data_IF_241145782682
#
_entry.id   IF_241145782682
#
_cell.length_a   1.000
_cell.length_b   1.000
_cell.length_c   1.000
_cell.angle_alpha   90.00
_cell.angle_beta   90.00
_cell.angle_gamma   90.00
#
_symmetry.space_group_name_H-M   'P 1'
#
loop_
_entity.id
_entity.type
_entity.pdbx_description
1 polymer ?
#
# COMPACT_ATOMS: atom_id res chain seq x y z
N UNK A 1 -10.49 7.30 -0.93
CA UNK A 1 -9.53 6.14 -0.43
C UNK A 1 -10.19 5.04 -1.22
N UNK A 2 -9.27 3.96 -0.72
CA UNK A 2 -9.83 2.64 -1.05
C UNK A 2 -8.90 1.54 -0.48
N UNK A 3 -9.29 1.04 0.17
CA UNK A 3 -8.49 -0.23 1.52
C UNK A 3 -8.57 -1.49 0.87
N UNK A 4 -7.63 -2.69 1.29
CA UNK A 4 -7.58 -3.60 1.32
C UNK A 4 -6.81 -3.99 2.16
N UNK A 5 -7.28 -5.78 2.38
CA UNK A 5 -6.77 -6.15 3.32
C UNK A 5 -6.06 -7.83 3.12
N UNK A 6 -5.32 -8.53 3.09
CA UNK A 6 -4.96 -9.69 2.77
C UNK A 6 -4.14 -10.24 3.29
N UNK A 7 -4.03 -11.72 3.98
CA UNK A 7 -2.97 -12.67 4.31
C UNK A 7 -2.12 -13.19 3.61
N UNK A 8 -0.60 -13.21 3.73
CA UNK A 8 0.28 -14.36 2.78
C UNK A 8 0.02 -15.83 3.60
N UNK A 9 -0.57 -16.69 2.83
CA UNK A 9 -0.55 -17.62 3.12
C UNK A 9 1.38 -18.32 3.49
N UNK A 10 0.50 -19.32 4.45
CA UNK A 10 1.93 -20.32 5.16
C UNK A 10 3.08 -19.57 5.80
N UNK A 11 3.03 -17.89 5.68
CA UNK A 11 4.02 -17.04 6.24
C UNK A 11 3.07 -16.42 7.85
N UNK A 12 1.80 -16.39 7.20
CA UNK A 12 1.06 -15.41 8.40
C UNK A 12 1.20 -13.79 8.56
N UNK A 13 1.53 -13.68 7.22
CA UNK A 13 1.38 -12.13 7.39
C UNK A 13 0.39 -11.19 7.10
N UNK A 14 0.14 -10.08 7.48
CA UNK A 14 -1.03 -9.32 7.13
C UNK A 14 -0.74 -7.91 6.39
N UNK A 15 -1.20 -8.38 5.05
CA UNK A 15 -1.19 -6.05 4.72
C UNK A 15 -2.01 -5.78 4.48
N UNK A 16 -2.16 -4.34 4.91
CA UNK A 16 -3.13 -3.63 4.37
C UNK A 16 -2.68 -2.55 3.93
N UNK A 17 -3.58 -2.18 2.81
CA UNK A 17 -3.56 -1.33 1.58
C UNK A 17 -4.69 -0.16 1.61
N UNK A 18 -3.88 1.23 1.48
CA UNK A 18 -4.29 2.37 0.83
C UNK A 18 -4.06 3.09 -0.27
N UNK A 19 -4.89 2.94 -1.18
CA UNK A 19 -4.95 3.61 -2.42
C UNK A 19 -6.14 4.88 -2.49
N UNK A 20 -5.24 5.72 -3.34
CA UNK A 20 -6.01 7.47 -3.84
C UNK A 20 -5.55 8.20 -2.18
N UNK A 21 -4.77 7.90 -1.53
CA UNK A 21 -4.51 8.59 -0.12
C UNK A 21 -4.23 10.04 -0.19
N UNK A 22 -5.13 10.91 0.50
CA UNK A 22 -4.50 12.71 0.87
C UNK A 22 -4.46 12.99 2.38
N UNK A 23 -4.08 14.02 2.31
CA UNK A 23 -3.75 14.59 3.59
C UNK A 23 -5.09 14.65 4.29
N UNK A 24 -6.32 14.21 4.46
CA UNK A 24 -7.53 13.87 4.85
C UNK A 24 -7.18 12.70 5.57
N UNK A 25 -7.08 11.85 5.01
CA UNK A 25 -6.62 10.26 5.25
C UNK A 25 -5.70 10.01 6.27
N UNK A 26 -4.79 10.92 6.84
CA UNK A 26 -3.57 10.59 7.98
C UNK A 26 -4.37 10.27 8.97
N UNK A 27 -5.42 10.09 9.23
CA UNK A 27 -5.87 9.69 11.11
C UNK A 27 -6.25 8.33 10.82
N UNK A 28 -6.99 8.25 9.45
CA UNK A 28 -7.19 6.53 9.62
C UNK A 28 -5.81 5.62 9.12
N UNK A 29 -4.69 6.18 8.21
CA UNK A 29 -3.60 5.60 8.04
C UNK A 29 -3.13 5.03 9.70
N UNK A 30 -3.21 6.53 10.48
CA UNK A 30 -2.03 6.40 11.78
C UNK A 30 -2.75 5.32 12.80
N UNK A 31 -4.36 4.91 12.52
CA UNK A 31 -5.15 4.04 13.57
C UNK A 31 -4.18 2.86 12.99
N UNK A 32 -4.29 2.10 11.89
CA UNK A 32 -4.27 0.96 11.45
C UNK A 32 -2.69 0.57 11.33
N UNK A 33 -1.98 1.99 11.69
CA UNK A 33 -0.43 1.74 12.06
C UNK A 33 -0.15 1.19 13.10
N UNK A 34 -0.68 1.88 14.45
CA UNK A 34 -0.65 1.45 15.79
C UNK A 34 -0.99 0.76 15.67
N UNK A 35 -2.21 0.08 15.49
CA UNK A 35 -3.04 -1.30 15.52
C UNK A 35 -2.25 -2.65 15.05
N UNK A 36 -0.66 -1.98 14.17
CA UNK A 36 -0.11 -3.12 13.89
C UNK A 36 1.48 -3.09 14.85
N UNK A 37 1.34 -2.01 15.53
CA UNK A 37 2.25 -1.51 16.69
C UNK A 37 3.38 -1.02 16.15
N UNK A 38 2.84 0.14 15.62
CA UNK A 38 4.09 1.60 14.92
C UNK A 38 3.89 2.65 16.34
N UNK A 39 4.93 2.79 16.83
CA UNK A 39 5.26 3.29 18.00
C UNK A 39 5.67 4.82 17.69
N UNK A 40 5.82 5.37 16.11
CA UNK A 40 6.16 6.12 15.68
C UNK A 40 5.44 6.49 14.32
N UNK A 41 3.78 6.90 14.49
CA UNK A 41 3.06 6.92 13.18
C UNK A 41 2.96 8.43 12.51
N UNK A 42 3.58 9.18 13.28
CA UNK A 42 3.93 10.89 12.53
C UNK A 42 5.05 10.87 11.75
N UNK A 43 5.94 10.31 11.90
CA UNK A 43 7.12 10.26 11.22
C UNK A 43 7.07 9.39 9.59
N UNK A 44 6.06 7.92 9.96
CA UNK A 44 5.34 7.27 8.74
C UNK A 44 4.68 7.98 7.84
N UNK A 45 3.64 8.91 8.40
CA UNK A 45 2.62 9.74 7.93
C UNK A 45 3.63 11.05 7.16
N UNK A 46 4.62 10.96 7.77
CA UNK A 46 4.87 12.82 7.23
C UNK A 46 4.74 12.90 5.49
N UNK A 47 4.55 12.11 4.48
CA UNK A 47 4.61 12.14 3.66
C UNK A 47 3.52 12.11 2.86
N UNK A 48 2.24 12.12 3.81
CA UNK A 48 1.45 11.58 3.24
C UNK A 48 0.80 13.03 2.34
N UNK A 49 -0.18 12.92 1.75
CA UNK A 49 -0.79 14.16 0.95
C UNK A 49 -0.22 15.02 0.27
N UNK A 50 1.36 14.55 -0.28
CA UNK A 50 1.67 14.43 -1.54
C UNK A 50 1.58 13.64 -2.64
N UNK A 51 1.52 14.33 -3.45
CA UNK A 51 0.90 13.74 -4.96
C UNK A 51 1.99 12.63 -5.26
N UNK A 52 1.84 11.54 -5.86
CA UNK A 52 2.69 10.42 -6.58
C UNK A 52 3.58 10.25 -5.40
N UNK A 53 3.41 9.80 -4.37
CA UNK A 53 3.90 9.84 -3.05
C UNK A 53 3.28 8.25 -2.65
N UNK A 54 4.54 7.26 -1.81
CA UNK A 54 3.69 6.42 -0.96
C UNK A 54 4.50 6.07 0.10
N UNK A 55 4.04 4.84 1.31
CA UNK A 55 5.03 4.70 2.28
C UNK A 55 4.89 3.70 2.15
N UNK A 56 5.56 2.61 2.98
CA UNK A 56 5.70 0.90 3.33
C UNK A 56 6.03 0.82 4.85
N UNK A 57 5.19 0.79 5.41
CA UNK A 57 6.04 0.32 6.98
C UNK A 57 5.40 -1.05 7.31
N UNK A 58 6.53 -1.94 8.29
CA UNK A 58 6.47 -3.09 8.39
C UNK A 58 6.86 -3.45 9.70
N UNK A 59 6.34 -3.86 10.82
CA UNK A 59 6.37 -4.44 11.77
C UNK A 59 6.51 -5.81 11.61
N UNK A 60 8.12 -6.18 12.05
CA UNK A 60 8.35 -8.23 12.16
C UNK A 60 7.64 -8.50 13.18
N UNK A 61 7.74 -8.03 14.36
CA UNK A 61 7.29 -8.72 15.19
C UNK A 61 5.89 -8.97 15.43
N UNK A 62 4.93 -8.18 14.54
CA UNK A 62 3.28 -8.74 14.19
C UNK A 62 3.39 -9.30 13.46
N UNK A 63 3.94 -9.44 12.19
CA UNK A 63 4.20 -10.08 10.87
C UNK A 63 3.15 -9.21 10.18
N UNK A 64 3.13 -7.64 9.72
CA UNK A 64 2.24 -6.72 9.35
C UNK A 64 2.81 -5.99 8.94
N UNK A 65 2.32 -5.65 7.48
CA UNK A 65 2.81 -4.22 6.96
C UNK A 65 1.48 -2.92 6.53
N UNK A 66 2.09 -1.88 6.51
CA UNK A 66 0.82 -0.90 6.01
C UNK A 66 1.42 -0.29 5.12
N UNK A 67 0.86 -0.62 3.38
CA UNK A 67 1.32 -0.02 2.39
C UNK A 67 0.26 0.87 1.85
N UNK A 68 0.96 2.50 1.52
CA UNK A 68 0.09 3.41 1.92
C UNK A 68 0.28 4.11 0.19
N UNK A 69 -0.68 4.33 -1.05
CA UNK A 69 -0.54 4.23 -2.06
C UNK A 69 -1.57 6.08 -2.27
N UNK A 70 -0.77 7.27 -2.06
CA UNK A 70 -1.10 8.42 -2.53
C UNK A 70 -1.93 8.56 -3.84
N UNK A 71 -2.95 9.56 -4.00
CA UNK A 71 -3.18 10.60 -4.75
C UNK A 71 -2.13 10.71 -6.10
N UNK A 72 -2.32 10.14 -7.05
CA UNK A 72 -1.55 10.57 -8.52
C UNK A 72 -1.84 10.92 -9.54
N UNK A 73 -1.09 11.90 -10.02
CA UNK A 73 -1.22 13.00 -11.40
C UNK A 73 -1.85 12.04 -12.82
N UNK A 74 -1.13 10.33 -12.78
CA UNK A 74 -1.33 9.89 -14.00
C UNK A 74 -1.26 8.61 -14.05
N UNK A 75 -2.00 7.92 -14.53
CA UNK A 75 -1.97 6.41 -14.59
C UNK A 75 -0.42 5.36 -14.31
N UNK A 76 0.08 6.23 -15.22
CA UNK A 76 1.65 6.09 -15.11
C UNK A 76 2.53 6.40 -13.70
N UNK A 77 2.02 7.37 -13.08
CA UNK A 77 2.96 8.01 -11.58
C UNK A 77 2.22 6.77 -11.33
N UNK A 78 0.46 6.63 -11.31
CA UNK A 78 0.33 5.20 -10.27
C UNK A 78 1.03 4.07 -10.35
N UNK A 79 1.77 3.87 -11.44
CA UNK A 79 2.06 2.29 -11.66
C UNK A 79 3.53 2.00 -11.52
N UNK A 80 4.12 4.03 -11.24
CA UNK A 80 5.40 3.78 -10.46
C UNK A 80 5.72 3.56 -8.96
N UNK A 81 4.30 4.48 -8.42
CA UNK A 81 4.52 4.41 -6.86
C UNK A 81 3.89 3.26 -6.54
N UNK A 82 2.84 2.73 -7.22
CA UNK A 82 2.74 1.18 -7.20
C UNK A 82 3.41 -0.38 -7.10
N UNK A 83 4.82 -0.12 -7.61
CA UNK A 83 5.45 -1.09 -8.26
C UNK A 83 6.85 -0.32 -6.93
N UNK A 84 7.16 0.52 -6.52
CA UNK A 84 7.83 0.79 -5.83
C UNK A 84 7.06 0.15 -4.55
N UNK A 85 5.92 0.88 -4.16
CA UNK A 85 5.76 0.33 -2.92
C UNK A 85 5.80 -1.22 -2.59
N UNK A 86 5.02 -2.01 -3.47
CA UNK A 86 5.22 -3.20 -3.49
C UNK A 86 6.68 -3.90 -3.53
N UNK A 87 7.71 -3.55 -3.54
CA UNK A 87 9.20 -3.78 -3.93
C UNK A 87 9.55 -3.28 -2.49
N UNK A 88 9.25 -2.36 -1.70
CA UNK A 88 9.32 -2.65 -0.28
C UNK A 88 8.59 -3.69 0.87
N UNK A 89 7.62 -4.26 0.38
CA UNK A 89 6.78 -4.72 1.12
C UNK A 89 7.28 -6.18 0.77
N UNK A 90 7.53 -6.59 -0.55
CA UNK A 90 8.76 -8.29 -0.87
C UNK A 90 9.46 -8.34 0.00
N UNK A 91 10.23 -6.65 -0.03
CA UNK A 91 11.85 -6.97 0.09
C UNK A 91 11.91 -6.98 1.58
N UNK A 92 10.95 -6.36 2.53
CA UNK A 92 11.26 -6.43 3.93
C UNK A 92 10.65 -7.59 4.13
N UNK A 93 9.73 -8.35 3.69
CA UNK A 93 9.05 -9.91 4.10
C UNK A 93 10.43 -10.43 4.20
N UNK A 94 10.69 -10.67 2.64
CA UNK A 94 11.92 -11.56 2.82
C UNK A 94 12.96 -11.56 3.29
N UNK A 95 13.45 -9.64 3.85
CA UNK A 95 14.78 -9.91 4.66
C UNK A 95 14.72 -10.49 5.87
N UNK A 96 12.98 -10.52 6.90
CA UNK A 96 12.59 -11.03 8.02
C UNK A 96 12.76 -12.49 7.95
N UNK A 97 12.58 -12.82 6.80
CA UNK A 97 12.40 -14.47 6.64
C UNK A 97 14.04 -14.92 6.07
N UNK A 98 14.84 -14.15 6.21
CA UNK A 98 15.89 -14.73 5.32
C UNK A 98 16.30 -15.72 4.22
N UNK A 99 15.39 -14.96 3.61
CA UNK A 99 15.32 -15.55 2.13
C UNK A 99 16.53 -14.85 0.85
N UNK A 100 16.67 -15.83 0.34
CA UNK A 100 18.26 -15.41 -1.02
C UNK A 100 17.22 -14.33 -1.68
N UNK A 101 17.68 -12.88 -1.98
CA UNK A 101 17.89 -11.94 -2.88
C UNK A 101 17.26 -12.50 -4.30
N UNK A 102 16.50 -12.13 -4.94
CA UNK A 102 15.57 -12.40 -6.39
C UNK A 102 15.94 -13.99 -6.20
N UNK A 103 15.90 -14.93 -5.02
CA UNK A 103 15.48 -16.07 -5.31
C UNK A 103 14.00 -16.33 -5.59
N UNK A 104 13.49 -17.70 -5.84
CA UNK A 104 12.21 -17.90 -6.31
C UNK A 104 11.71 -18.28 -5.29
N UNK A 105 11.68 -18.75 -3.88
CA UNK A 105 10.78 -17.72 -2.99
C UNK A 105 10.43 -16.40 -2.49
N UNK A 106 11.25 -15.64 -2.79
CA UNK A 106 10.85 -13.82 -2.68
C UNK A 106 10.02 -13.07 -4.12
N UNK A 107 10.51 -14.39 -5.54
CA UNK A 107 9.67 -13.92 -6.67
C UNK A 107 8.09 -14.63 -6.08
N UNK A 108 7.94 -16.17 -5.55
CA UNK A 108 6.44 -16.41 -5.18
C UNK A 108 6.26 -15.69 -4.02
N UNK A 109 6.51 -14.73 -3.47
CA UNK A 109 5.91 -13.89 -2.38
C UNK A 109 5.46 -12.38 -3.25
N UNK A 110 6.57 -11.96 -4.27
CA UNK A 110 6.11 -11.05 -5.07
C UNK A 110 5.12 -11.03 -5.92
N UNK A 111 4.75 -12.28 -6.72
CA UNK A 111 3.84 -12.68 -7.48
C UNK A 111 2.66 -13.12 -6.83
N UNK A 112 2.58 -13.45 -5.77
CA UNK A 112 1.19 -13.41 -4.72
C UNK A 112 0.74 -12.32 -4.34
N UNK A 113 1.66 -11.21 -3.92
CA UNK A 113 0.89 -9.63 -3.54
C UNK A 113 1.13 -9.00 -4.73
N UNK A 114 1.64 -9.08 -5.77
CA UNK A 114 1.25 -8.77 -7.17
C UNK A 114 -0.64 -8.99 -7.60
N UNK A 115 -0.60 -10.46 -7.31
CA UNK A 115 -1.93 -10.64 -7.23
C UNK A 115 -3.11 -10.45 -6.95
N UNK A 116 -3.05 -10.32 -5.27
CA UNK A 116 -3.80 -9.79 -4.38
C UNK A 116 -4.17 -8.22 -4.66
N UNK A 117 -3.02 -7.20 -4.49
CA UNK A 117 -3.33 -5.79 -5.20
C UNK A 117 -4.17 -6.06 -6.32
N UNK A 118 -3.69 -6.22 -7.38
CA UNK A 118 -4.05 -6.09 -8.58
C UNK A 118 -5.83 -6.35 -9.16
N UNK A 119 -6.29 -6.65 -7.96
CA UNK A 119 -7.61 -6.52 -8.05
C UNK A 119 -8.32 -5.17 -7.73
N UNK A 120 -7.72 -4.67 -7.15
CA UNK A 120 -7.81 -3.35 -6.46
C UNK A 120 -6.99 -2.10 -7.90
N UNK A 121 -5.77 -2.49 -8.00
CA UNK A 121 -4.68 -1.43 -8.56
C UNK A 121 -4.88 -1.43 -10.22
N UNK A 122 -5.75 -2.46 -10.52
CA UNK A 122 -6.39 -2.40 -12.03
C UNK A 122 -7.35 -0.77 -12.36
N UNK A 123 -7.90 -0.60 -11.61
CA UNK A 123 -8.77 0.60 -12.14
C UNK A 123 -7.88 2.02 -11.93
N UNK A 124 -7.19 2.23 -11.52
CA UNK A 124 -5.80 2.93 -11.48
C UNK A 124 -4.95 2.86 -12.76
N UNK A 125 -4.67 1.79 -13.17
CA UNK A 125 -3.84 1.32 -13.91
C UNK A 125 -4.52 1.91 -15.57
N UNK A 126 -5.60 2.21 -15.79
CA UNK A 126 -5.94 2.77 -16.94
C UNK A 126 -6.52 4.48 -16.78
N UNK A 127 -5.70 5.39 -17.02
CA UNK A 127 -6.26 6.65 -16.76
C UNK A 127 -7.74 7.02 -16.99
N UNK A 128 -8.88 6.70 -17.65
CA UNK A 128 -9.82 6.90 -17.26
C UNK A 128 -10.27 6.35 -16.44
N UNK A 129 -10.35 5.06 -15.83
CA UNK A 129 -10.68 4.27 -14.81
C UNK A 129 -10.24 5.11 -13.38
N UNK A 130 -8.76 6.07 -13.49
CA UNK A 130 -8.25 6.60 -12.22
C UNK A 130 -8.92 7.78 -12.39
N UNK A 131 -9.08 8.31 -13.08
CA UNK A 131 -9.42 9.39 -13.05
C UNK A 131 -11.41 9.78 -12.40
N UNK A 132 -12.15 8.03 -12.49
CA UNK A 132 -12.86 8.38 -12.31
C UNK A 132 -13.09 7.63 -10.77
N UNK A 133 -12.31 7.12 -10.17
CA UNK A 133 -12.06 6.23 -9.00
C UNK A 133 -11.81 8.02 -7.61
N UNK A 134 -10.57 8.50 -8.54
CA UNK A 134 -10.01 10.20 -7.59
C UNK A 134 -11.66 10.65 -8.08
N UNK A 135 -12.24 11.31 -8.76
CA UNK A 135 -13.70 12.10 -8.94
C UNK A 135 -14.84 11.54 -7.74
N UNK A 136 -14.63 10.10 -7.97
CA UNK A 136 -15.74 9.50 -6.75
C UNK A 136 -15.43 9.55 -5.56
N UNK A 137 -14.04 9.14 -5.00
CA UNK A 137 -13.38 10.05 -3.18
C UNK A 137 -13.56 10.89 -3.12
N UNK A 138 -13.69 12.04 -4.25
CA UNK A 138 -13.77 13.52 -3.61
C UNK A 138 -15.21 13.77 -3.63
N UNK A 139 -16.07 13.49 -4.27
CA UNK A 139 -17.81 13.72 -4.35
C UNK A 139 -17.93 12.86 -2.83
N UNK A 140 -17.67 11.67 -2.81
CA UNK A 140 -18.31 11.18 -1.49
C UNK A 140 -17.80 11.90 0.04
N UNK A 141 -16.31 12.44 -0.18
CA UNK A 141 -15.91 13.52 0.85
C UNK A 141 -17.26 14.55 0.94
N UNK A 142 -17.04 15.21 -0.36
CA UNK A 142 -17.93 16.67 -0.40
C UNK A 142 -19.32 16.21 0.57
N UNK A 143 -20.24 15.15 0.02
CA UNK A 143 -21.65 14.78 0.45
C UNK A 143 -21.80 14.25 1.72
N UNK A 144 -20.89 13.06 2.08
CA UNK A 144 -20.57 12.44 3.28
C UNK A 144 -20.08 12.74 4.27
#
# INVERSE_FOLDING_TARGET
>A
MIRQQFAIPRIGWRVYVFYAVDALDTGVIERQLRAIGCNDTERVCRGIGEPNSGVTYTNTASRASVVVIGLTTSADEFANTYDHEKGHLVRHISQHLGLEPYGEQEQYIAGYVSQQMFSVAKSFLCEHCRQNNNALANFIRVFL
#
